data_IF_706966943918
#
_entry.id   IF_706966943918
#
_cell.length_a   1.000
_cell.length_b   1.000
_cell.length_c   1.000
_cell.angle_alpha   90.00
_cell.angle_beta   90.00
_cell.angle_gamma   90.00
#
_symmetry.space_group_name_H-M   'P 1'
#
loop_
_entity.id
_entity.type
_entity.pdbx_description
1 polymer ?
#
# COMPACT_ATOMS: atom_id res chain seq x y z
N UNK A 1 -24.35 -11.38 -6.87
CA UNK A 1 -24.53 -13.00 -6.78
C UNK A 1 -23.80 -13.43 -5.57
N UNK A 2 -24.04 -13.80 -4.66
CA UNK A 2 -23.51 -13.41 -2.99
C UNK A 2 -22.86 -14.90 -2.76
N UNK A 3 -24.11 -16.29 -3.10
CA UNK A 3 -23.51 -17.52 -2.68
C UNK A 3 -22.06 -18.59 -2.96
N UNK A 4 -22.40 -18.24 -4.49
CA UNK A 4 -21.66 -19.20 -5.16
C UNK A 4 -20.46 -18.39 -5.76
N UNK A 5 -19.27 -19.48 -5.88
CA UNK A 5 -17.89 -18.76 -6.50
C UNK A 5 -17.53 -19.66 -8.13
N UNK A 6 -17.10 -18.79 -8.97
CA UNK A 6 -17.17 -19.55 -10.09
C UNK A 6 -16.69 -21.21 -10.55
N UNK A 7 -16.32 -21.21 -9.50
CA UNK A 7 -15.81 -23.20 -9.22
C UNK A 7 -16.77 -24.02 -9.16
N UNK A 8 -18.45 -23.29 -8.66
CA UNK A 8 -19.54 -23.62 -8.28
C UNK A 8 -19.53 -24.03 -6.73
N UNK A 9 -18.80 -23.87 -5.67
CA UNK A 9 -18.50 -23.56 -4.47
C UNK A 9 -18.89 -22.73 -3.85
N UNK A 10 -18.71 -22.45 -2.09
CA UNK A 10 -18.94 -21.24 -1.38
C UNK A 10 -18.03 -20.16 -2.09
N UNK A 11 -18.63 -19.42 -2.20
CA UNK A 11 -18.06 -18.06 -2.45
C UNK A 11 -16.72 -17.61 -0.94
N UNK A 12 -15.52 -17.24 -1.70
CA UNK A 12 -14.68 -16.39 -0.37
C UNK A 12 -15.34 -16.08 0.63
N UNK A 13 -16.35 -14.89 0.26
CA UNK A 13 -17.42 -14.34 1.46
C UNK A 13 -18.38 -15.08 2.12
N UNK A 14 -18.83 -16.29 1.58
CA UNK A 14 -19.80 -16.73 1.99
C UNK A 14 -19.93 -16.54 3.63
N UNK A 15 -19.01 -17.27 4.64
CA UNK A 15 -18.82 -17.55 5.83
C UNK A 15 -19.25 -16.12 6.61
N UNK A 16 -18.92 -14.78 6.31
CA UNK A 16 -19.41 -13.90 6.64
C UNK A 16 -20.36 -13.26 6.02
N UNK A 17 -21.33 -14.04 4.99
CA UNK A 17 -22.58 -13.89 4.63
C UNK A 17 -23.47 -14.69 5.32
N UNK A 18 -23.11 -15.74 5.70
CA UNK A 18 -23.66 -16.71 6.25
C UNK A 18 -23.83 -15.94 8.14
N UNK A 19 -23.24 -15.60 8.44
CA UNK A 19 -23.17 -14.76 9.99
C UNK A 19 -24.07 -13.43 9.88
N UNK A 20 -23.98 -12.87 8.83
CA UNK A 20 -24.69 -11.78 8.94
C UNK A 20 -26.20 -12.05 8.48
N UNK A 21 -26.58 -13.13 7.82
CA UNK A 21 -27.85 -13.93 7.12
C UNK A 21 -28.59 -14.28 8.65
N UNK A 22 -27.86 -14.88 9.77
CA UNK A 22 -28.33 -15.92 10.90
C UNK A 22 -28.33 -14.71 11.70
N UNK A 23 -27.58 -13.25 11.93
CA UNK A 23 -28.23 -12.45 12.45
C UNK A 23 -29.29 -11.79 12.13
N UNK A 24 -29.45 -11.73 10.65
CA UNK A 24 -30.53 -10.72 10.68
C UNK A 24 -32.03 -11.28 10.76
N UNK A 25 -32.02 -13.01 10.40
CA UNK A 25 -33.27 -13.55 10.56
C UNK A 25 -33.22 -13.76 11.70
N UNK A 26 -33.01 -13.42 12.33
CA UNK A 26 -33.30 -13.05 14.32
C UNK A 26 -33.44 -11.80 14.94
N UNK A 27 -33.70 -10.83 14.06
CA UNK A 27 -33.88 -9.14 14.78
C UNK A 27 -34.59 -8.58 14.32
N UNK A 28 -35.44 -7.20 14.28
CA UNK A 28 -36.58 -6.92 14.01
C UNK A 28 -35.70 -5.45 13.40
N UNK A 29 -35.01 -5.22 13.96
CA UNK A 29 -33.82 -3.91 13.06
C UNK A 29 -32.75 -4.42 12.40
N UNK A 30 -32.46 -4.17 11.40
CA UNK A 30 -31.29 -4.31 10.96
C UNK A 30 -29.76 -3.96 11.07
N UNK A 31 -30.07 -2.95 11.97
CA UNK A 31 -29.04 -1.90 12.51
C UNK A 31 -28.42 -2.66 13.74
N UNK A 32 -29.29 -4.03 14.23
CA UNK A 32 -28.38 -5.12 15.28
C UNK A 32 -27.44 -5.45 14.94
N UNK A 33 -27.23 -5.87 13.01
CA UNK A 33 -26.64 -6.68 12.90
C UNK A 33 -25.47 -6.20 12.09
N UNK A 34 -25.09 -4.47 11.91
CA UNK A 34 -24.51 -3.33 11.70
C UNK A 34 -23.08 -4.50 11.71
N UNK A 35 -22.52 -4.91 12.59
CA UNK A 35 -21.17 -5.16 12.76
C UNK A 35 -20.69 -6.25 11.79
N UNK A 36 -22.04 -7.84 11.44
CA UNK A 36 -22.04 -8.74 10.51
C UNK A 36 -21.99 -8.22 9.60
N UNK A 37 -22.65 -7.22 8.82
CA UNK A 37 -22.88 -6.89 7.48
C UNK A 37 -21.78 -5.74 7.17
N UNK A 38 -21.00 -5.41 8.31
CA UNK A 38 -19.92 -4.63 7.74
C UNK A 38 -18.48 -5.54 8.25
N UNK A 39 -18.78 -6.90 8.22
CA UNK A 39 -17.33 -7.71 7.84
C UNK A 39 -17.88 -8.46 6.39
N UNK A 40 -18.48 -8.73 6.40
CA UNK A 40 -19.55 -8.93 4.74
C UNK A 40 -18.77 -8.25 3.60
N UNK A 41 -19.44 -6.95 4.05
CA UNK A 41 -18.99 -5.54 2.96
C UNK A 41 -17.51 -5.43 3.24
N UNK A 42 -16.86 -5.77 3.96
CA UNK A 42 -15.14 -5.46 4.15
C UNK A 42 -14.49 -6.58 3.27
N UNK A 43 -14.51 -8.16 3.48
CA UNK A 43 -14.69 -9.31 2.62
C UNK A 43 -14.66 -8.74 1.09
N UNK A 44 -15.80 -8.39 0.49
CA UNK A 44 -16.24 -7.94 -0.54
C UNK A 44 -15.09 -7.06 -0.86
N UNK A 45 -15.06 -5.91 -0.41
CA UNK A 45 -14.55 -5.08 -0.84
C UNK A 45 -13.23 -4.20 -0.55
N UNK A 46 -12.47 -5.04 0.91
CA UNK A 46 -11.18 -4.59 1.12
C UNK A 46 -10.81 -2.93 1.48
N UNK A 47 -12.29 -2.21 1.81
CA UNK A 47 -11.79 -0.68 2.23
C UNK A 47 -10.53 -0.77 3.27
N UNK A 48 -10.91 -1.27 4.69
CA UNK A 48 -10.17 -1.36 5.31
C UNK A 48 -8.74 -1.33 5.58
N UNK A 49 -8.34 -2.93 4.79
CA UNK A 49 -7.34 -3.21 4.36
C UNK A 49 -6.77 -2.64 3.52
N UNK A 50 -7.31 -1.96 2.29
CA UNK A 50 -6.62 -1.21 1.30
C UNK A 50 -6.01 0.37 1.78
N UNK A 51 -6.85 1.06 2.97
CA UNK A 51 -6.58 2.08 3.82
C UNK A 51 -5.71 1.76 4.57
N UNK A 52 -5.46 0.68 5.07
CA UNK A 52 -4.40 0.19 6.19
C UNK A 52 -3.41 0.01 5.52
N UNK A 53 -3.43 -0.32 4.36
CA UNK A 53 -2.03 -0.72 3.05
C UNK A 53 -1.02 0.37 2.80
N UNK A 54 -1.97 1.35 2.16
CA UNK A 54 -1.72 2.57 1.70
C UNK A 54 -1.32 3.23 2.87
N UNK A 55 -1.54 3.55 4.07
CA UNK A 55 -1.25 4.07 4.94
C UNK A 55 0.54 3.91 5.32
N UNK A 56 0.62 2.28 5.69
CA UNK A 56 1.76 1.69 5.54
C UNK A 56 2.64 2.03 4.44
N UNK A 57 2.37 1.76 3.07
CA UNK A 57 2.84 2.39 2.04
C UNK A 57 3.74 3.89 1.99
N UNK A 58 2.82 4.66 2.52
CA UNK A 58 2.93 6.12 2.75
C UNK A 58 4.32 6.66 3.77
N UNK A 59 4.30 5.70 4.59
CA UNK A 59 5.28 5.99 6.08
C UNK A 59 6.74 5.14 5.49
N UNK A 60 6.47 4.27 4.80
CA UNK A 60 7.42 3.46 4.05
C UNK A 60 8.39 4.71 3.13
N UNK A 61 7.25 4.82 2.66
CA UNK A 61 8.19 5.90 1.64
C UNK A 61 8.60 6.80 1.71
N UNK A 62 7.70 7.36 2.67
CA UNK A 62 8.33 8.75 3.69
C UNK A 62 9.70 8.48 4.52
N UNK A 63 9.91 7.38 4.70
CA UNK A 63 11.22 7.00 5.52
C UNK A 63 12.15 6.62 4.42
N UNK A 64 11.86 6.14 3.27
CA UNK A 64 13.49 6.05 2.38
C UNK A 64 13.68 7.00 1.75
N UNK A 65 12.72 8.46 1.48
CA UNK A 65 12.93 9.15 1.30
C UNK A 65 13.57 10.50 2.17
N UNK A 66 13.79 10.22 3.42
CA UNK A 66 14.45 10.79 4.25
C UNK A 66 15.98 10.04 4.39
N UNK A 67 16.07 9.05 4.22
CA UNK A 67 17.39 8.08 4.52
C UNK A 67 18.35 8.13 3.32
N UNK A 68 17.33 8.46 2.11
CA UNK A 68 18.26 8.36 0.67
C UNK A 68 18.93 10.58 0.64
N UNK A 69 17.99 11.71 1.33
CA UNK A 69 18.32 12.65 1.86
C UNK A 69 19.12 12.61 2.70
N UNK A 70 19.47 11.96 3.57
CA UNK A 70 20.26 12.04 4.80
C UNK A 70 21.77 11.59 4.16
N UNK A 71 21.91 10.34 2.95
CA UNK A 71 22.45 9.79 2.09
C UNK A 71 23.46 10.71 1.76
N UNK A 72 22.51 11.24 0.58
CA UNK A 72 22.83 12.67 0.05
C UNK A 72 23.68 13.74 0.35
N UNK A 73 23.43 13.84 1.60
CA UNK A 73 23.92 15.28 2.64
C UNK A 73 24.99 14.54 2.78
N UNK A 74 25.48 13.35 3.20
CA UNK A 74 26.38 12.32 3.39
C UNK A 74 27.61 12.58 2.60
N UNK A 75 27.40 12.34 1.09
CA UNK A 75 28.30 12.54 -0.27
C UNK A 75 27.99 13.86 -0.78
N UNK A 76 27.16 14.76 -0.44
CA UNK A 76 28.02 16.11 -0.60
C UNK A 76 28.86 16.72 0.24
N UNK A 77 28.73 16.18 1.48
CA UNK A 77 29.79 16.66 2.77
C UNK A 77 31.08 15.70 2.00
N UNK A 78 31.18 15.03 1.89
CA UNK A 78 32.11 14.52 1.11
C UNK A 78 32.99 14.42 0.15
N UNK A 79 32.46 15.05 -1.19
CA UNK A 79 32.69 16.01 -2.19
C UNK A 79 33.15 17.29 -2.14
N UNK A 80 32.67 18.01 -0.76
CA UNK A 80 33.30 19.09 -0.38
C UNK A 80 34.66 19.01 0.30
N UNK A 81 34.75 18.10 1.00
CA UNK A 81 35.92 17.61 1.82
C UNK A 81 37.31 17.16 0.60
N UNK A 82 37.10 16.57 -0.40
CA UNK A 82 37.85 16.04 -1.37
C UNK A 82 38.03 17.14 -2.39
N UNK A 83 39.43 17.66 -2.49
CA UNK A 83 39.97 18.83 -3.16
C UNK A 83 40.09 18.19 -4.67
N UNK A 84 39.12 18.41 -5.77
CA UNK A 84 38.71 18.39 -6.84
C UNK A 84 39.63 18.95 -7.66
N UNK A 85 40.90 18.63 -7.90
CA UNK A 85 42.05 19.11 -8.86
C UNK A 85 41.57 18.46 -10.05
N UNK A 86 40.46 19.57 -10.75
CA UNK A 86 39.49 19.40 -12.41
C UNK A 86 41.00 19.38 -13.09
N UNK A 87 41.68 18.60 -13.57
CA UNK A 87 42.05 18.81 -14.86
C UNK A 87 41.88 19.09 -15.62
N UNK A 88 41.35 20.05 -16.32
CA UNK A 88 40.45 20.45 -17.63
C UNK A 88 41.39 19.74 -18.98
N UNK A 89 41.31 18.71 -18.89
CA UNK A 89 41.64 18.30 -20.44
C UNK A 89 40.72 19.17 -21.49
N UNK A 90 41.27 20.08 -22.58
CA UNK A 90 40.62 20.61 -23.32
C UNK A 90 40.01 19.22 -24.64
N UNK A 91 39.10 19.80 -25.25
CA UNK A 91 38.79 18.64 -26.35
C UNK A 91 39.51 18.88 -27.40
N UNK A 92 40.01 17.59 -28.33
CA UNK A 92 41.02 17.27 -29.49
C UNK A 92 40.53 18.28 -30.24
N UNK A 93 41.42 18.98 -30.81
CA UNK A 93 41.20 19.35 -32.37
C UNK A 93 41.42 18.61 -32.78
N UNK A 94 40.57 18.43 -34.12
CA UNK A 94 40.65 17.40 -35.13
C UNK A 94 41.30 18.52 -36.83
N UNK A 95 42.19 17.74 -37.06
CA UNK A 95 43.14 18.27 -37.98
C UNK A 95 43.98 17.07 -38.72
N UNK A 96 43.75 16.59 -39.74
CA UNK A 96 44.54 15.74 -40.69
C UNK A 96 44.41 16.31 -42.07
#
# INVERSE_FOLDING_TARGET
MSGFSFTGGPSRCNPYWQEFAKCYSKVSHPSQCANQRDDYLECLHHKKEKARLAAIQTELQNRTLEDLQEYKKKLDAQVEGVPVRVGLIPPTDEAK
#
